data_IF_681606685557
#
_entry.id   IF_681606685557
#
_cell.length_a   1.000
_cell.length_b   1.000
_cell.length_c   1.000
_cell.angle_alpha   90.00
_cell.angle_beta   90.00
_cell.angle_gamma   90.00
#
_symmetry.space_group_name_H-M   'P 1'
#
loop_
_entity.id
_entity.type
_entity.pdbx_description
1 polymer ?
#
# COMPACT_ATOMS: atom_id res chain seq x y z
N UNK A 1 14.34 -5.86 -62.71
CA UNK A 1 14.33 -6.73 -61.13
C UNK A 1 13.59 -6.67 -60.31
N UNK A 2 12.59 -7.64 -60.15
CA UNK A 2 11.82 -7.44 -59.14
C UNK A 2 11.13 -9.13 -58.28
N UNK A 3 11.66 -8.65 -57.19
CA UNK A 3 11.95 -9.85 -56.47
C UNK A 3 10.75 -10.39 -55.74
N UNK A 4 9.90 -11.21 -56.23
CA UNK A 4 8.23 -11.63 -56.14
C UNK A 4 8.50 -12.47 -54.68
N UNK A 5 8.34 -12.45 -53.46
CA UNK A 5 7.92 -12.95 -52.21
C UNK A 5 6.85 -13.77 -51.60
N UNK A 6 6.86 -14.96 -52.20
CA UNK A 6 5.42 -15.87 -51.84
C UNK A 6 5.64 -16.36 -50.20
N UNK A 7 4.37 -15.30 -50.05
CA UNK A 7 3.72 -16.00 -48.46
C UNK A 7 4.26 -17.71 -48.21
N UNK A 8 4.63 -18.24 -47.39
CA UNK A 8 4.48 -19.67 -46.59
C UNK A 8 4.04 -19.01 -45.52
N UNK A 9 3.00 -19.73 -45.19
CA UNK A 9 2.55 -20.41 -44.30
C UNK A 9 2.54 -21.36 -43.65
N UNK A 10 3.38 -21.83 -42.52
CA UNK A 10 3.93 -22.86 -41.80
C UNK A 10 3.56 -23.00 -40.54
N UNK A 11 2.68 -23.76 -39.63
CA UNK A 11 2.79 -23.83 -38.52
C UNK A 11 3.74 -24.11 -37.32
N UNK A 12 3.44 -23.30 -36.75
CA UNK A 12 4.18 -23.62 -35.02
C UNK A 12 3.25 -23.99 -34.08
N UNK A 13 3.57 -25.34 -33.98
CA UNK A 13 2.51 -25.92 -32.68
C UNK A 13 3.00 -25.46 -31.47
N UNK A 14 1.90 -24.53 -30.46
CA UNK A 14 1.77 -24.13 -29.49
C UNK A 14 1.37 -25.42 -28.11
N UNK A 15 2.24 -26.24 -27.97
CA UNK A 15 2.07 -26.98 -26.47
C UNK A 15 2.98 -26.56 -25.48
N UNK A 16 2.22 -25.50 -24.68
CA UNK A 16 2.85 -25.24 -23.46
C UNK A 16 2.28 -26.46 -22.63
N UNK A 17 2.64 -26.85 -21.89
CA UNK A 17 1.85 -27.51 -20.98
C UNK A 17 2.37 -26.83 -19.76
N UNK A 18 1.39 -26.47 -18.83
CA UNK A 18 2.45 -25.69 -17.43
C UNK A 18 1.31 -26.49 -16.71
N UNK A 19 1.58 -27.52 -15.99
CA UNK A 19 1.20 -28.27 -14.94
C UNK A 19 2.54 -27.43 -13.62
N UNK A 20 1.71 -27.36 -12.56
CA UNK A 20 2.74 -27.47 -11.29
C UNK A 20 3.13 -25.88 -11.19
N UNK A 21 3.29 -25.29 -10.49
CA UNK A 21 2.87 -25.15 -9.16
C UNK A 21 2.47 -24.32 -8.14
N UNK A 22 1.15 -24.55 -7.43
CA UNK A 22 1.17 -23.13 -6.42
C UNK A 22 2.34 -23.36 -5.07
N UNK A 23 2.71 -22.50 -5.36
CA UNK A 23 3.77 -22.49 -3.86
C UNK A 23 2.88 -21.02 -3.48
N UNK A 24 2.21 -21.23 -2.02
CA UNK A 24 1.81 -20.29 -1.40
C UNK A 24 3.06 -20.32 -0.50
N UNK A 25 3.72 -19.44 -0.90
CA UNK A 25 4.76 -18.44 -0.07
C UNK A 25 4.41 -18.33 1.16
N UNK A 26 4.03 -18.86 2.21
CA UNK A 26 4.09 -18.23 3.38
C UNK A 26 5.61 -17.77 3.49
N UNK A 27 5.73 -16.46 3.59
CA UNK A 27 6.68 -15.75 3.82
C UNK A 27 7.76 -15.33 5.05
N UNK A 28 8.05 -16.56 5.55
CA UNK A 28 8.22 -16.64 7.50
C UNK A 28 9.05 -14.92 7.67
N UNK A 29 8.55 -14.10 7.68
CA UNK A 29 9.05 -13.03 8.26
C UNK A 29 10.22 -13.14 9.02
N UNK A 30 11.32 -12.71 9.15
CA UNK A 30 12.42 -13.28 10.00
C UNK A 30 11.98 -12.56 11.20
N UNK A 31 12.47 -13.22 12.39
CA UNK A 31 12.62 -12.18 13.91
C UNK A 31 13.41 -10.68 13.71
N UNK A 32 14.20 -10.78 12.86
CA UNK A 32 15.46 -9.60 12.91
C UNK A 32 14.43 -8.67 12.51
N UNK A 33 13.91 -9.19 10.89
CA UNK A 33 12.72 -7.96 10.42
C UNK A 33 11.95 -7.45 11.13
N UNK A 34 11.14 -8.35 11.67
CA UNK A 34 9.88 -7.68 12.67
C UNK A 34 10.58 -6.54 14.26
N UNK A 35 12.14 -6.57 14.59
CA UNK A 35 12.43 -6.07 15.35
C UNK A 35 12.82 -4.36 14.07
N UNK A 36 13.27 -4.89 13.48
CA UNK A 36 13.78 -3.67 12.64
C UNK A 36 12.43 -2.79 12.42
N UNK A 37 11.30 -3.30 11.91
CA UNK A 37 10.14 -2.66 11.37
C UNK A 37 9.70 -1.94 12.50
N UNK A 38 9.18 -2.39 14.11
CA UNK A 38 9.18 -1.99 14.98
C UNK A 38 9.78 -0.73 15.92
N UNK A 39 11.73 -0.82 15.74
CA UNK A 39 12.76 0.38 15.57
C UNK A 39 12.34 1.69 14.57
N UNK A 40 11.68 0.99 13.52
CA UNK A 40 11.33 2.49 12.32
C UNK A 40 10.09 2.86 12.69
N UNK A 41 9.06 2.29 13.12
CA UNK A 41 8.10 2.41 13.36
C UNK A 41 8.45 3.61 14.66
N UNK A 42 8.48 3.40 15.54
CA UNK A 42 9.26 4.00 16.75
C UNK A 42 10.27 5.32 15.82
N UNK A 43 10.86 5.05 15.28
CA UNK A 43 11.96 6.56 14.50
C UNK A 43 10.49 7.38 14.15
N UNK A 44 10.16 7.28 13.27
CA UNK A 44 8.87 7.37 13.03
C UNK A 44 8.01 8.36 13.45
N UNK A 45 7.41 7.71 15.11
CA UNK A 45 7.08 8.18 15.48
C UNK A 45 7.61 9.32 16.86
N UNK A 46 8.74 9.21 17.02
CA UNK A 46 9.58 10.37 17.51
C UNK A 46 9.78 11.42 16.29
N UNK A 47 9.95 11.18 15.28
CA UNK A 47 10.09 12.33 14.58
C UNK A 47 8.87 13.18 14.42
N UNK A 48 8.03 12.22 14.14
CA UNK A 48 5.94 13.08 14.10
C UNK A 48 5.95 13.90 15.27
N UNK A 49 6.30 13.15 16.50
CA UNK A 49 5.83 14.11 17.91
C UNK A 49 7.00 14.90 18.10
N UNK A 50 8.18 15.09 17.53
CA UNK A 50 9.20 16.39 17.39
C UNK A 50 8.51 17.74 16.78
N UNK A 51 7.93 17.32 15.56
CA UNK A 51 7.20 17.82 14.50
C UNK A 51 5.70 18.53 15.12
N UNK A 52 5.11 17.81 16.68
CA UNK A 52 3.95 18.46 17.12
C UNK A 52 2.97 17.82 16.72
N UNK A 53 3.08 16.32 15.98
CA UNK A 53 2.01 15.46 15.30
C UNK A 53 2.69 14.11 15.58
N UNK A 54 1.23 13.15 15.03
CA UNK A 54 1.41 11.47 15.51
C UNK A 54 0.64 11.17 14.42
N UNK A 55 1.24 9.75 14.09
CA UNK A 55 0.76 8.79 13.19
C UNK A 55 -0.51 9.27 12.45
N UNK A 56 -1.56 8.97 13.81
CA UNK A 56 -3.17 9.28 13.63
C UNK A 56 -3.59 10.00 13.21
N UNK A 57 -2.86 11.11 13.63
CA UNK A 57 -3.17 12.99 13.72
C UNK A 57 -2.94 13.10 11.62
N UNK A 58 -2.10 12.55 11.46
CA UNK A 58 -1.21 12.64 10.11
C UNK A 58 -2.20 11.78 9.09
N UNK A 59 -2.66 10.56 9.26
CA UNK A 59 -3.55 9.80 8.69
C UNK A 59 -5.12 10.28 8.37
N UNK A 60 -5.12 11.08 9.77
CA UNK A 60 -6.89 11.56 9.57
C UNK A 60 -6.76 13.04 8.93
N UNK A 61 -5.78 13.67 8.69
CA UNK A 61 -5.67 15.00 8.26
C UNK A 61 -5.74 14.49 6.59
N UNK A 62 -4.46 13.12 6.42
CA UNK A 62 -4.61 12.69 5.09
C UNK A 62 -6.41 12.43 4.72
N UNK A 63 -7.22 11.83 5.20
CA UNK A 63 -8.36 10.92 4.93
C UNK A 63 -9.24 12.49 5.01
N UNK A 64 -9.13 13.51 5.62
CA UNK A 64 -9.92 14.62 5.73
C UNK A 64 -9.74 15.55 4.30
N UNK A 65 -8.49 15.65 4.01
CA UNK A 65 -8.11 16.19 2.43
C UNK A 65 -8.77 15.61 1.33
N UNK A 66 -8.69 14.51 1.26
CA UNK A 66 -9.40 13.29 0.30
C UNK A 66 -10.70 13.85 -0.04
N UNK A 67 -11.95 13.69 1.21
CA UNK A 67 -13.03 13.86 1.92
C UNK A 67 -13.10 15.22 0.75
N UNK A 68 -12.47 16.57 1.46
CA UNK A 68 -12.45 18.05 0.58
C UNK A 68 -12.02 17.61 -0.66
N UNK A 69 -11.55 16.89 -1.28
CA UNK A 69 -11.21 16.94 -2.46
C UNK A 69 -12.58 16.42 -2.88
N UNK A 70 -12.94 15.47 -2.82
CA UNK A 70 -14.49 14.80 -3.14
C UNK A 70 -15.52 15.89 -2.87
N UNK A 71 -15.63 16.80 -1.94
CA UNK A 71 -16.60 17.90 -1.86
C UNK A 71 -16.41 18.74 -2.99
N UNK A 72 -15.47 19.29 -3.52
CA UNK A 72 -14.85 20.40 -4.17
C UNK A 72 -14.68 20.36 -5.48
N UNK A 73 -14.33 19.01 -5.87
CA UNK A 73 -13.48 18.59 -7.20
C UNK A 73 -14.66 18.41 -8.25
N UNK A 74 -14.40 19.16 -9.18
CA UNK A 74 -15.96 18.49 -10.15
C UNK A 74 -14.98 16.94 -10.96
N UNK A 75 -15.46 16.05 -10.05
CA UNK A 75 -15.01 14.93 -10.47
C UNK A 75 -16.13 14.11 -11.28
N UNK A 76 -15.77 13.48 -11.96
CA UNK A 76 -16.15 12.30 -13.09
C UNK A 76 -16.75 11.04 -11.89
N UNK A 77 -17.37 9.72 -12.34
CA UNK A 77 -18.00 9.25 -11.70
C UNK A 77 -16.47 8.06 -11.28
N UNK A 78 -15.77 7.86 -12.18
CA UNK A 78 -14.46 6.84 -12.21
C UNK A 78 -13.05 7.20 -10.90
N UNK A 79 -12.95 9.02 -10.84
CA UNK A 79 -12.75 10.21 -9.99
C UNK A 79 -12.71 9.67 -8.77
N UNK A 80 -14.51 9.41 -8.71
CA UNK A 80 -14.67 9.48 -7.38
C UNK A 80 -14.86 8.53 -6.64
N UNK A 81 -14.88 6.80 -7.33
CA UNK A 81 -15.07 5.67 -6.56
C UNK A 81 -13.23 5.46 -6.65
N UNK A 82 -12.29 5.91 -7.22
CA UNK A 82 -10.62 6.23 -7.05
C UNK A 82 -10.83 6.60 -5.81
N UNK A 83 -10.99 8.12 -5.44
CA UNK A 83 -10.37 8.67 -4.46
C UNK A 83 -11.54 8.06 -2.77
N UNK A 84 -12.34 7.59 -3.14
CA UNK A 84 -13.81 6.47 -2.38
C UNK A 84 -12.19 5.59 -1.62
N UNK A 85 -11.89 4.76 -2.46
CA UNK A 85 -10.98 3.61 -2.72
C UNK A 85 -9.77 3.89 -1.38
N UNK A 86 -9.35 5.20 -1.99
CA UNK A 86 -8.18 6.07 -1.44
C UNK A 86 -8.35 6.21 0.27
N UNK A 87 -9.63 6.71 0.14
CA UNK A 87 -10.14 7.03 2.02
C UNK A 87 -10.09 5.68 2.23
N UNK A 88 -10.83 4.88 2.04
CA UNK A 88 -11.53 3.52 2.81
C UNK A 88 -9.98 2.81 3.11
N UNK A 89 -8.88 3.14 2.08
CA UNK A 89 -7.81 2.68 2.52
C UNK A 89 -7.02 3.44 3.65
N UNK A 90 -6.79 4.60 3.61
CA UNK A 90 -6.29 4.95 4.74
C UNK A 90 -6.87 5.21 5.78
N UNK A 91 -8.03 4.90 5.88
CA UNK A 91 -8.85 4.48 7.22
C UNK A 91 -8.91 2.80 7.60
N UNK A 92 -8.37 2.20 6.82
CA UNK A 92 -7.71 0.76 7.30
C UNK A 92 -6.60 0.88 7.48
N UNK A 93 -5.62 1.86 7.26
CA UNK A 93 -3.96 1.95 7.93
C UNK A 93 -4.38 2.24 9.25
N UNK A 94 -5.19 3.62 9.45
CA UNK A 94 -5.27 4.59 10.85
C UNK A 94 -6.21 3.10 11.53
N UNK A 95 -6.91 1.98 11.18
CA UNK A 95 -7.21 1.08 12.41
C UNK A 95 -6.34 0.38 12.77
N UNK A 96 -5.36 -0.39 11.37
CA UNK A 96 -4.44 -1.26 11.61
C UNK A 96 -3.31 -0.91 12.66
N UNK A 97 -3.30 0.53 12.23
CA UNK A 97 -2.28 1.18 13.73
C UNK A 97 -2.68 1.28 14.92
N UNK A 98 -3.82 1.70 15.08
CA UNK A 98 -4.42 1.52 16.62
C UNK A 98 -4.71 0.92 16.98
N UNK A 99 -4.91 -0.68 16.55
CA UNK A 99 -4.35 -1.99 16.59
C UNK A 99 -3.86 -2.73 17.03
N UNK A 100 -2.05 -2.08 16.91
CA UNK A 100 -0.89 -2.03 16.94
C UNK A 100 -0.37 -1.46 18.06
N UNK A 101 -1.01 -0.23 18.40
CA UNK A 101 -0.40 0.65 19.65
C UNK A 101 -1.39 -0.30 20.83
N UNK A 102 -2.46 -0.63 20.34
CA UNK A 102 -3.05 -1.43 21.87
C UNK A 102 -3.01 -2.61 22.34
N UNK A 103 -1.96 -3.14 21.57
CA UNK A 103 -1.73 -4.52 21.68
C UNK A 103 -2.71 -5.25 21.87
N UNK A 104 -3.80 -5.13 20.54
CA UNK A 104 -4.53 -6.22 20.41
C UNK A 104 -4.38 -6.73 19.44
N UNK A 105 -3.78 -6.93 18.79
CA UNK A 105 -3.13 -8.06 18.01
C UNK A 105 -3.16 -9.48 18.12
N UNK A 106 -4.15 -10.32 17.84
CA UNK A 106 -4.58 -11.40 18.53
C UNK A 106 -3.14 -12.27 18.11
N UNK A 107 -1.96 -13.01 19.35
CA UNK A 107 -1.07 -13.65 19.00
C UNK A 107 -1.55 -15.13 17.63
N UNK A 108 -0.91 -14.62 16.10
CA UNK A 108 -0.87 -15.35 15.05
C UNK A 108 -1.43 -14.92 14.31
N UNK A 109 -1.55 -13.55 13.97
CA UNK A 109 -1.50 -13.02 12.94
C UNK A 109 -0.40 -12.71 12.32
N UNK A 110 0.00 -12.95 10.88
CA UNK A 110 1.30 -12.86 10.05
C UNK A 110 1.86 -11.12 9.64
N UNK A 111 1.23 -10.56 9.70
CA UNK A 111 1.31 -9.28 9.20
C UNK A 111 1.61 -7.90 10.50
N UNK A 112 1.32 -8.37 11.94
CA UNK A 112 0.84 -7.82 12.75
C UNK A 112 1.68 -6.46 13.31
N UNK A 113 2.75 -6.16 12.43
CA UNK A 113 3.77 -5.66 12.58
C UNK A 113 4.04 -4.66 10.85
N UNK A 114 3.82 -5.35 9.84
CA UNK A 114 3.75 -4.91 8.43
C UNK A 114 2.96 -3.58 8.05
N UNK A 115 1.45 -4.03 8.89
CA UNK A 115 0.78 -3.31 8.34
C UNK A 115 0.52 -1.70 8.83
N UNK A 116 1.41 -1.90 10.44
CA UNK A 116 1.27 -0.34 11.01
C UNK A 116 2.44 0.33 10.16
N UNK A 117 3.77 -0.55 9.92
CA UNK A 117 5.07 0.26 9.64
C UNK A 117 4.74 0.73 8.38
N UNK A 118 3.83 0.29 7.22
CA UNK A 118 3.11 1.02 6.07
C UNK A 118 2.64 2.50 6.65
N UNK A 119 1.59 2.29 7.19
CA UNK A 119 0.65 3.40 8.18
C UNK A 119 1.37 4.56 8.35
N UNK A 120 2.04 3.66 9.40
CA UNK A 120 3.36 4.90 9.46
C UNK A 120 4.14 5.98 8.72
N UNK A 121 4.71 4.92 8.30
CA UNK A 121 5.33 5.69 6.67
C UNK A 121 4.44 6.49 5.73
N UNK A 122 3.31 6.09 5.46
CA UNK A 122 2.07 7.18 4.83
C UNK A 122 1.83 8.66 5.21
N UNK A 123 1.93 8.40 6.80
CA UNK A 123 1.57 9.15 7.79
C UNK A 123 3.16 10.26 7.58
N UNK A 124 4.55 9.51 7.95
CA UNK A 124 5.81 10.36 7.75
C UNK A 124 5.88 11.10 6.04
N UNK A 125 5.33 10.87 5.13
CA UNK A 125 5.22 11.13 4.07
C UNK A 125 4.67 11.88 3.66
N UNK A 126 3.11 12.44 4.43
CA UNK A 126 2.31 12.95 4.14
C UNK A 126 2.34 14.35 5.47
N UNK A 127 2.93 14.34 6.61
CA UNK A 127 3.82 15.41 7.42
C UNK A 127 4.46 15.97 6.94
N UNK A 128 5.35 15.38 5.33
CA UNK A 128 5.78 16.20 4.79
C UNK A 128 5.58 17.18 3.71
N UNK A 129 4.46 16.94 3.32
CA UNK A 129 3.79 17.29 2.60
C UNK A 129 4.07 16.32 1.04
N UNK A 130 4.74 15.26 1.30
CA UNK A 130 4.52 14.09 -0.32
C UNK A 130 3.56 13.62 -0.86
N UNK A 131 2.31 14.75 -0.76
CA UNK A 131 1.51 13.59 -1.10
C UNK A 131 1.09 12.76 -1.97
N UNK A 132 2.02 12.80 -3.01
CA UNK A 132 1.87 12.07 -3.89
C UNK A 132 2.51 10.89 -3.60
N UNK A 133 3.71 10.45 -2.89
CA UNK A 133 4.06 9.40 -2.04
C UNK A 133 3.26 8.79 -1.24
N UNK A 134 2.90 9.58 -0.18
CA UNK A 134 1.85 8.83 0.55
C UNK A 134 0.47 7.93 0.00
N UNK A 135 0.21 9.04 -1.18
CA UNK A 135 -0.94 8.34 -2.07
C UNK A 135 -0.50 6.83 -2.58
N UNK A 136 0.80 7.01 -3.39
CA UNK A 136 1.42 5.63 -4.10
C UNK A 136 1.75 4.49 -2.93
N UNK A 137 2.37 4.77 -1.65
CA UNK A 137 2.29 3.59 -0.82
C UNK A 137 0.70 3.58 0.03
N UNK A 138 -0.15 4.25 -0.42
CA UNK A 138 -1.59 3.76 -0.01
C UNK A 138 -2.39 2.93 -1.27
N UNK A 139 -1.74 3.06 -2.04
CA UNK A 139 -2.29 1.95 -3.24
C UNK A 139 -1.71 1.00 -3.08
N UNK A 140 -0.12 0.90 -3.15
CA UNK A 140 0.68 -0.30 -3.16
C UNK A 140 0.48 -1.50 -1.97
N UNK A 141 0.07 -0.81 -1.13
CA UNK A 141 -0.58 -1.95 -0.19
C UNK A 141 -1.90 -2.37 -0.44
N UNK A 142 -2.98 -1.80 -1.52
CA UNK A 142 -3.95 -2.47 -1.81
C UNK A 142 -3.68 -3.92 -2.69
N UNK A 143 -2.62 -3.69 -3.18
CA UNK A 143 -2.18 -4.93 -4.35
C UNK A 143 -1.57 -6.09 -3.46
N UNK A 144 -0.67 -5.23 -2.59
CA UNK A 144 -0.13 -6.88 -1.37
C UNK A 144 -1.19 -8.07 -0.86
#
# INVERSE_FOLDING_TARGET
>A
MMINIKKATSAFSVMLLCLGINTTSAFASQPDETRQLISDISEIEHNLASNGTSVETELAKLIKDYQEKQEHANLNPAEKVQLDALINQVRKQLTDYMEYKTNSTERGRYDAVYSPAVAAAVAAFASQQYILAAELLTHAQQIA
#
